data_IF_446263685660
#
_entry.id   IF_446263685660
#
_cell.length_a   1.000
_cell.length_b   1.000
_cell.length_c   1.000
_cell.angle_alpha   90.00
_cell.angle_beta   90.00
_cell.angle_gamma   90.00
#
_symmetry.space_group_name_H-M   'P 1'
#
loop_
_entity.id
_entity.type
_entity.pdbx_description
1 polymer ?
#
# COMPACT_ATOMS: atom_id res chain seq x y z
N UNK A 1 -35.14 -6.42 4.40
CA UNK A 1 -33.94 -5.74 4.78
C UNK A 1 -33.32 -4.80 3.95
N UNK A 2 -32.86 -3.33 4.44
CA UNK A 2 -32.34 -2.66 3.62
C UNK A 2 -30.62 -2.80 3.54
N UNK A 3 -30.00 -3.27 2.77
CA UNK A 3 -28.86 -3.38 2.43
C UNK A 3 -28.40 -1.95 3.36
N UNK A 4 -27.07 -1.91 3.76
CA UNK A 4 -26.52 -0.69 4.36
C UNK A 4 -25.65 -0.65 3.12
N UNK A 5 -25.31 0.71 2.74
CA UNK A 5 -24.51 1.28 1.47
C UNK A 5 -23.41 0.37 1.99
N UNK A 6 -22.69 0.49 0.57
CA UNK A 6 -21.55 0.02 0.92
C UNK A 6 -20.29 1.38 0.91
N UNK A 7 -19.43 0.91 1.60
CA UNK A 7 -18.21 2.06 2.23
C UNK A 7 -18.12 2.81 1.73
N UNK A 8 -17.66 2.80 0.12
CA UNK A 8 -17.54 3.31 -0.93
C UNK A 8 -18.65 4.47 -1.29
N UNK A 9 -19.90 3.92 -1.14
CA UNK A 9 -21.35 5.03 -1.15
C UNK A 9 -20.98 5.87 -0.03
N UNK A 10 -20.63 5.73 1.38
CA UNK A 10 -21.09 6.10 2.17
C UNK A 10 -19.93 7.34 2.29
N UNK A 11 -18.84 6.84 1.76
CA UNK A 11 -17.25 8.02 1.68
C UNK A 11 -18.01 8.77 0.73
N UNK A 12 -18.61 8.77 -0.35
CA UNK A 12 -18.95 10.00 -1.61
C UNK A 12 -18.13 9.51 -2.71
N UNK A 13 -18.28 8.13 -2.77
CA UNK A 13 -17.94 7.35 -4.47
C UNK A 13 -16.38 8.08 -4.73
N UNK A 14 -16.40 8.10 -6.09
CA UNK A 14 -14.94 8.31 -6.37
C UNK A 14 -14.23 9.37 -6.54
N UNK A 15 -14.91 10.44 -6.43
CA UNK A 15 -14.84 11.86 -6.39
C UNK A 15 -14.03 11.82 -5.30
N UNK A 16 -15.23 11.91 -3.95
CA UNK A 16 -14.31 11.76 -2.57
C UNK A 16 -12.59 10.38 -2.77
N UNK A 17 -12.81 8.99 -2.82
CA UNK A 17 -11.80 8.87 -3.31
C UNK A 17 -10.46 9.39 -3.85
N UNK A 18 -11.16 9.94 -5.03
CA UNK A 18 -9.80 10.85 -5.87
C UNK A 18 -8.86 11.80 -4.89
N UNK A 19 -10.13 12.63 -4.36
CA UNK A 19 -9.39 13.78 -3.32
C UNK A 19 -8.39 13.26 -1.90
N UNK A 20 -8.91 12.22 -1.90
CA UNK A 20 -8.39 11.62 -0.60
C UNK A 20 -7.11 11.06 -1.15
N UNK A 21 -7.13 10.12 -2.15
CA UNK A 21 -5.44 9.41 -2.45
C UNK A 21 -4.87 10.70 -2.76
N UNK A 22 -4.90 12.04 -3.57
CA UNK A 22 -4.58 13.29 -4.12
C UNK A 22 -3.82 13.56 -2.88
N UNK A 23 -4.68 14.19 -1.85
CA UNK A 23 -4.46 14.94 -0.35
C UNK A 23 -3.05 14.10 0.00
N UNK A 24 -3.34 12.71 0.32
CA UNK A 24 -2.43 11.83 1.28
C UNK A 24 -1.03 11.42 0.76
N UNK A 25 -0.97 11.55 -0.80
CA UNK A 25 -0.04 11.47 -1.56
C UNK A 25 0.72 13.02 -1.84
N UNK A 26 0.10 13.85 -1.92
CA UNK A 26 0.71 15.11 -2.10
C UNK A 26 1.34 15.67 -0.33
N UNK A 27 0.86 15.41 0.19
CA UNK A 27 0.97 15.19 1.67
C UNK A 27 2.42 14.25 1.60
N UNK A 28 2.31 13.24 1.80
CA UNK A 28 3.64 12.26 1.83
C UNK A 28 4.76 13.02 1.09
N UNK A 29 4.55 13.06 0.22
CA UNK A 29 5.21 13.53 -0.91
C UNK A 29 6.18 15.00 -0.15
N UNK A 30 5.37 16.10 0.29
CA UNK A 30 6.32 17.36 1.28
C UNK A 30 6.66 16.71 2.51
N UNK A 31 6.22 15.54 3.12
CA UNK A 31 6.60 15.19 4.57
C UNK A 31 8.35 15.27 4.68
N UNK A 32 8.67 15.61 5.52
CA UNK A 32 10.36 15.49 5.85
C UNK A 32 10.50 13.65 6.16
N UNK A 33 9.52 13.26 6.29
CA UNK A 33 9.68 12.13 6.87
C UNK A 33 9.94 10.88 6.31
N UNK A 34 8.85 10.87 5.22
CA UNK A 34 8.91 9.95 4.44
C UNK A 34 8.79 10.62 2.81
N UNK A 35 8.80 11.50 2.49
CA UNK A 35 8.79 12.18 1.21
C UNK A 35 9.86 11.83 0.41
N UNK A 36 10.87 11.46 0.78
CA UNK A 36 12.19 11.27 0.41
C UNK A 36 12.04 10.18 -0.63
N UNK A 37 10.96 9.21 -0.36
CA UNK A 37 10.03 7.68 -1.27
C UNK A 37 9.66 8.12 -2.73
N UNK A 38 9.67 9.41 -2.94
CA UNK A 38 9.39 10.03 -3.99
C UNK A 38 10.50 10.67 -4.66
N UNK A 39 11.72 10.95 -4.13
CA UNK A 39 13.05 12.10 -5.03
C UNK A 39 13.03 11.76 -6.63
N UNK A 40 12.55 10.75 -6.66
CA UNK A 40 12.73 10.16 -8.45
C UNK A 40 11.84 9.81 -9.17
N UNK A 41 10.29 10.34 -8.39
CA UNK A 41 9.00 10.14 -8.94
C UNK A 41 8.85 10.97 -10.15
N UNK A 42 8.46 10.31 -11.20
CA UNK A 42 7.62 11.24 -12.67
C UNK A 42 6.18 11.55 -12.42
N UNK A 43 5.77 12.55 -13.00
CA UNK A 43 4.45 13.11 -12.68
C UNK A 43 3.68 11.60 -12.98
N UNK A 44 4.06 10.92 -14.64
CA UNK A 44 3.14 9.73 -14.34
C UNK A 44 3.23 8.04 -13.67
N UNK A 45 4.56 8.59 -12.79
CA UNK A 45 4.19 7.00 -11.46
C UNK A 45 3.04 7.57 -10.56
N UNK A 46 3.49 9.13 -10.16
CA UNK A 46 2.95 9.67 -9.21
C UNK A 46 1.21 9.77 -9.38
N UNK A 47 1.02 9.83 -10.92
CA UNK A 47 -0.97 9.61 -11.01
C UNK A 47 -0.90 8.28 -11.22
N UNK A 48 -0.55 7.58 -11.35
CA UNK A 48 -0.47 6.22 -11.73
C UNK A 48 -0.72 5.39 -10.05
N UNK A 49 0.12 6.08 -9.47
CA UNK A 49 -0.46 5.63 -8.00
C UNK A 49 -1.63 6.33 -7.52
N UNK A 50 -1.58 7.71 -7.42
CA UNK A 50 -2.96 7.76 -7.05
C UNK A 50 -4.05 7.45 -7.94
N UNK A 51 -4.57 6.76 -9.06
CA UNK A 51 -5.15 6.33 -9.72
C UNK A 51 -5.44 4.76 -9.17
N UNK A 52 -4.28 4.14 -8.83
CA UNK A 52 -4.44 2.81 -8.65
C UNK A 52 -4.90 2.78 -6.76
N UNK A 53 -4.71 3.44 -6.41
CA UNK A 53 -5.16 3.86 -4.81
C UNK A 53 -6.65 4.29 -4.91
N UNK A 54 -7.11 4.97 -5.56
CA UNK A 54 -8.43 4.61 -5.92
C UNK A 54 -9.02 3.16 -6.38
N UNK A 55 -8.77 2.60 -7.56
CA UNK A 55 -9.17 2.19 -8.24
C UNK A 55 -8.94 1.01 -6.73
N UNK A 56 -8.57 0.80 -6.09
CA UNK A 56 -8.01 0.21 -5.13
C UNK A 56 -8.69 0.26 -3.85
N UNK A 57 -9.16 1.16 -3.30
CA UNK A 57 -10.29 1.75 -2.44
C UNK A 57 -11.47 1.44 -2.60
N UNK A 58 -11.99 1.81 -4.39
CA UNK A 58 -12.96 1.49 -4.54
C UNK A 58 -13.51 -0.05 -4.39
N UNK A 59 -12.76 -0.68 -5.31
CA UNK A 59 -13.05 -2.08 -5.34
C UNK A 59 -13.21 -2.46 -3.87
N UNK A 60 -12.43 -2.28 -2.71
CA UNK A 60 -12.53 -3.37 -1.65
C UNK A 60 -13.36 -2.52 -0.58
N UNK A 61 -14.24 -1.33 -1.28
CA UNK A 61 -14.89 -0.50 -0.31
C UNK A 61 -16.46 -0.90 -0.97
N UNK A 62 -16.61 -1.69 -2.06
CA UNK A 62 -17.88 -1.57 -2.69
C UNK A 62 -18.52 -1.40 -3.60
N UNK A 63 -17.01 -0.55 -4.13
CA UNK A 63 -17.17 0.16 -5.54
C UNK A 63 -17.51 -0.13 -6.61
N UNK A 64 -17.62 0.29 -8.08
CA UNK A 64 -17.63 -0.27 -9.17
C UNK A 64 -16.40 -0.41 -9.99
N UNK A 65 -15.05 0.58 -9.20
CA UNK A 65 -13.87 -0.16 -10.17
C UNK A 65 -12.86 -0.92 -9.57
N UNK A 66 -12.54 -1.69 -10.52
CA UNK A 66 -11.41 -2.82 -10.55
C UNK A 66 -9.91 -2.73 -10.20
N UNK A 67 -9.35 -3.01 -9.28
CA UNK A 67 -7.90 -2.58 -9.04
C UNK A 67 -6.75 -4.19 -9.96
N UNK A 68 -5.74 -3.36 -10.75
CA UNK A 68 -5.29 -4.18 -11.53
C UNK A 68 -3.45 -4.38 -11.23
N UNK A 69 -3.63 -3.39 -10.05
CA UNK A 69 -2.00 -3.50 -9.18
C UNK A 69 -1.70 -4.99 -8.89
N UNK A 70 -0.50 -4.79 -8.43
CA UNK A 70 -0.21 -5.89 -7.68
C UNK A 70 -0.60 -5.88 -5.99
N UNK A 71 -0.41 -6.78 -5.66
CA UNK A 71 -1.00 -7.07 -3.48
C UNK A 71 -0.07 -5.77 -3.05
N UNK A 72 -0.90 -5.51 -1.91
CA UNK A 72 -0.01 -4.75 -0.75
C UNK A 72 1.77 -5.18 -0.28
N UNK A 73 2.03 -6.45 -0.42
CA UNK A 73 3.34 -6.50 -0.20
C UNK A 73 3.91 -6.48 -1.34
N UNK A 74 3.40 -7.28 -2.42
CA UNK A 74 4.25 -6.53 -3.58
C UNK A 74 4.69 -5.43 -4.10
N UNK A 75 3.69 -4.41 -4.04
CA UNK A 75 3.73 -3.02 -4.45
C UNK A 75 4.72 -2.24 -3.39
N UNK A 76 4.66 -2.82 -2.60
CA UNK A 76 5.49 -1.70 -1.50
C UNK A 76 7.22 -2.72 -1.19
N UNK A 77 7.37 -3.98 -1.82
CA UNK A 77 8.74 -4.89 -1.82
C UNK A 77 9.77 -3.71 -2.19
N UNK A 78 10.68 -3.61 -1.24
CA UNK A 78 12.06 -3.22 -1.55
C UNK A 78 12.31 -1.52 -1.16
N UNK A 79 11.13 -0.97 -0.70
CA UNK A 79 10.81 0.53 -0.22
C UNK A 79 11.71 0.61 1.07
N UNK A 80 11.67 -0.24 1.26
CA UNK A 80 12.58 0.11 3.08
C UNK A 80 11.49 0.56 3.96
N UNK A 81 10.24 0.31 3.81
CA UNK A 81 9.40 1.17 4.94
C UNK A 81 9.09 0.67 6.50
N UNK A 82 9.53 1.78 6.84
CA UNK A 82 9.74 1.53 8.36
C UNK A 82 8.82 1.91 9.35
N UNK A 83 8.75 1.53 10.57
CA UNK A 83 7.36 2.40 11.44
C UNK A 83 7.37 3.58 11.69
N UNK A 84 8.44 4.06 11.49
CA UNK A 84 8.32 5.66 11.68
C UNK A 84 7.73 6.62 10.21
N UNK A 85 8.04 5.65 8.87
CA UNK A 85 7.10 6.11 7.22
C UNK A 85 5.93 5.95 8.02
N UNK A 86 5.39 4.90 8.66
CA UNK A 86 4.15 4.41 8.38
C UNK A 86 3.58 5.12 9.53
N UNK A 87 3.98 5.57 10.73
CA UNK A 87 3.16 6.48 11.35
C UNK A 87 3.25 7.88 11.12
N UNK A 88 4.01 8.90 10.18
CA UNK A 88 4.28 9.55 9.69
C UNK A 88 2.67 9.48 8.25
N UNK A 89 2.83 8.16 7.94
CA UNK A 89 1.95 8.49 6.68
C UNK A 89 0.24 8.59 7.49
N UNK A 90 0.25 7.95 8.70
CA UNK A 90 -1.44 7.75 9.15
C UNK A 90 -1.93 9.00 9.88
N UNK A 91 -0.41 9.86 10.33
CA UNK A 91 -0.43 11.14 10.37
C UNK A 91 -1.51 12.21 9.67
N UNK A 92 -0.99 11.87 8.40
CA UNK A 92 -1.13 12.76 7.43
C UNK A 92 -2.94 12.31 6.72
N UNK A 93 -2.99 10.87 6.78
CA UNK A 93 -4.17 10.47 6.47
C UNK A 93 -5.16 10.93 7.48
N UNK A 94 -4.74 11.21 9.37
CA UNK A 94 -5.57 11.56 10.56
C UNK A 94 -5.94 13.09 10.18
N UNK A 95 -5.13 13.73 10.02
CA UNK A 95 -5.47 14.99 9.26
C UNK A 95 -6.58 15.47 7.94
N UNK A 96 -5.77 14.42 7.26
CA UNK A 96 -7.12 14.53 5.97
C UNK A 96 -8.66 13.93 6.26
N UNK A 97 -8.58 12.98 7.30
CA UNK A 97 -9.84 12.93 7.92
C UNK A 97 -10.61 14.12 8.75
N UNK A 98 -10.27 15.04 9.35
CA UNK A 98 -10.47 15.75 10.20
C UNK A 98 -10.57 16.86 8.87
N UNK A 99 -10.09 17.44 7.89
CA UNK A 99 -10.64 18.30 6.95
C UNK A 99 -11.21 17.86 6.20
N UNK A 100 -11.76 16.94 5.74
CA UNK A 100 -12.93 16.38 5.23
C UNK A 100 -14.47 16.12 6.25
N UNK A 101 -14.05 16.55 7.39
CA UNK A 101 -15.06 16.12 8.20
C UNK A 101 -15.79 15.19 8.80
N UNK A 102 -14.96 13.11 8.40
CA UNK A 102 -15.60 12.14 8.04
C UNK A 102 -15.99 11.92 9.77
N UNK A 103 -17.29 11.32 9.01
CA UNK A 103 -18.00 10.99 10.84
C UNK A 103 -17.13 9.59 11.80
N UNK A 104 -16.82 9.63 13.24
CA UNK A 104 -16.13 8.71 13.65
C UNK A 104 -16.12 7.27 13.07
N UNK A 105 -17.58 7.08 12.89
CA UNK A 105 -17.66 5.71 12.77
C UNK A 105 -17.15 5.03 10.93
N UNK A 106 -16.72 6.67 10.14
CA UNK A 106 -15.88 5.87 9.13
C UNK A 106 -14.74 6.08 9.10
N UNK A 107 -14.20 6.88 10.09
CA UNK A 107 -12.48 7.21 10.36
C UNK A 107 -11.92 5.58 10.95
N UNK A 108 -12.86 5.30 11.80
CA UNK A 108 -12.91 3.61 12.45
C UNK A 108 -12.52 2.56 11.36
N UNK A 109 -13.70 2.50 10.58
CA UNK A 109 -13.80 1.82 9.33
C UNK A 109 -12.40 1.89 8.45
N UNK A 110 -12.66 2.75 7.83
CA UNK A 110 -11.68 3.23 6.72
C UNK A 110 -9.81 2.70 7.82
N UNK A 111 -9.64 3.55 8.95
CA UNK A 111 -8.16 3.42 9.85
C UNK A 111 -8.09 1.98 10.14
N UNK A 112 -9.06 1.02 10.69
CA UNK A 112 -8.80 -0.19 10.71
C UNK A 112 -8.60 -1.04 9.76
N UNK A 113 -9.41 -0.87 8.58
CA UNK A 113 -9.11 -1.25 6.88
C UNK A 113 -7.49 -1.11 6.23
N UNK A 114 -7.13 0.40 6.20
CA UNK A 114 -5.87 0.39 6.18
C UNK A 114 -4.81 0.19 7.39
N UNK A 115 -4.79 0.45 8.34
CA UNK A 115 -4.09 -0.79 9.20
C UNK A 115 -3.78 -1.93 9.67
N UNK A 116 -4.62 -2.63 8.24
CA UNK A 116 -4.61 -4.23 8.42
C UNK A 116 -3.41 -4.68 7.88
N UNK A 117 -3.20 -3.49 6.45
CA UNK A 117 -1.74 -3.87 5.49
C UNK A 117 -0.21 -3.51 6.47
N UNK A 118 -0.81 -3.12 7.71
CA UNK A 118 1.05 -2.68 8.33
C UNK A 118 1.63 -3.77 8.13
N UNK A 119 1.36 -4.88 8.64
CA UNK A 119 2.34 -6.56 8.71
C UNK A 119 2.81 -7.25 7.12
N UNK A 120 2.07 -6.70 6.10
CA UNK A 120 2.62 -6.72 4.96
C UNK A 120 3.55 -5.97 4.18
N UNK A 121 3.79 -4.54 4.60
CA UNK A 121 4.09 -3.05 3.99
C UNK A 121 5.39 -3.01 5.13
N UNK A 122 5.50 -2.95 6.64
CA UNK A 122 6.53 -2.30 7.00
C UNK A 122 7.85 -3.53 7.65
N UNK A 123 8.88 -3.28 7.61
CA UNK A 123 10.03 -3.98 7.86
C UNK A 123 10.15 -4.83 6.84
N UNK A 124 10.11 -4.51 5.55
CA UNK A 124 10.63 -4.85 4.38
C UNK A 124 11.78 -4.28 4.02
N UNK A 125 13.03 -5.02 3.83
CA UNK A 125 14.26 -4.40 3.43
C UNK A 125 14.20 -3.85 2.38
N UNK A 126 15.26 -2.41 2.01
CA UNK A 126 15.36 -1.97 0.81
C UNK A 126 15.52 -2.35 -0.28
N UNK A 127 15.40 -3.13 -1.56
CA UNK A 127 16.21 -3.81 -2.89
C UNK A 127 17.66 -3.36 -2.85
N UNK A 128 18.28 -2.35 -2.66
CA UNK A 128 19.05 -1.96 -2.64
C UNK A 128 20.24 -2.86 -1.12
N UNK A 129 19.31 -3.01 -0.03
CA UNK A 129 20.32 -3.49 0.95
C UNK A 129 19.86 -5.32 0.90
N UNK A 130 18.85 -5.96 -0.06
CA UNK A 130 18.93 -7.12 -0.46
C UNK A 130 20.13 -7.31 -1.04
N UNK A 131 20.34 -6.72 -2.69
CA UNK A 131 21.41 -6.97 -3.07
C UNK A 131 22.99 -6.98 -2.70
N UNK A 132 22.95 -6.10 -1.33
CA UNK A 132 24.39 -5.79 -1.17
C UNK A 132 24.60 -7.38 -0.10
N UNK A 133 23.58 -7.52 0.75
CA UNK A 133 24.11 -8.92 1.88
C UNK A 133 23.85 -9.97 0.90
N UNK A 134 23.43 -9.93 -0.25
CA UNK A 134 23.02 -11.53 -1.13
C UNK A 134 23.57 -11.31 -2.54
N UNK A 135 24.59 -10.83 -2.38
CA UNK A 135 25.93 -10.74 -4.00
C UNK A 135 25.07 -11.60 -5.33
N UNK A 136 25.08 -12.65 -4.53
CA UNK A 136 24.79 -14.20 -5.75
C UNK A 136 22.94 -14.66 -6.15
N UNK A 137 22.37 -13.64 -4.91
CA UNK A 137 21.08 -13.88 -5.56
C UNK A 137 20.30 -12.90 -6.64
N UNK A 138 19.64 -13.58 -7.45
CA UNK A 138 19.00 -12.83 -8.67
C UNK A 138 17.81 -12.24 -7.62
N UNK A 139 17.37 -10.94 -7.11
CA UNK A 139 16.60 -10.51 -6.70
C UNK A 139 15.80 -9.73 -7.80
N UNK A 140 15.62 -10.52 -8.93
CA UNK A 140 14.87 -10.13 -9.76
C UNK A 140 13.85 -11.04 -10.21
N UNK A 141 14.55 -12.39 -10.01
CA UNK A 141 13.87 -13.86 -10.12
C UNK A 141 12.91 -14.28 -9.58
N UNK A 142 12.50 -13.49 -8.38
CA UNK A 142 11.17 -13.68 -7.72
C UNK A 142 10.18 -12.17 -7.41
N UNK A 143 10.36 -11.66 -8.56
CA UNK A 143 9.47 -10.06 -9.01
C UNK A 143 8.25 -11.00 -9.84
N UNK A 144 8.21 -11.76 -10.35
CA UNK A 144 7.34 -12.91 -10.77
C UNK A 144 6.15 -12.66 -9.60
N UNK A 145 4.90 -11.93 -10.15
CA UNK A 145 3.45 -11.09 -9.94
C UNK A 145 2.82 -12.93 -9.52
N UNK A 146 2.36 -12.62 -8.59
CA UNK A 146 1.02 -13.20 -7.57
C UNK A 146 1.38 -14.44 -6.75
N UNK A 147 0.88 -14.01 -5.45
CA UNK A 147 0.17 -15.13 -4.46
C UNK A 147 1.21 -16.28 -4.23
N UNK A 148 2.36 -16.50 -3.71
CA UNK A 148 3.32 -17.81 -3.36
C UNK A 148 4.73 -17.39 -2.75
N UNK A 149 4.83 -18.00 -1.11
CA UNK A 149 5.98 -17.58 -0.61
C UNK A 149 7.64 -17.87 -1.04
N UNK A 150 8.09 -17.20 -0.42
CA UNK A 150 9.90 -17.54 -0.63
C UNK A 150 10.64 -17.18 0.62
N UNK A 151 11.35 -18.11 1.02
CA UNK A 151 11.73 -19.25 0.40
C UNK A 151 10.79 -20.45 0.65
N UNK A 152 10.99 -21.70 -0.09
CA UNK A 152 10.32 -22.43 -0.20
C UNK A 152 11.05 -23.51 1.27
N UNK A 153 10.35 -24.52 1.58
CA UNK A 153 10.87 -25.44 2.44
C UNK A 153 11.95 -26.48 1.78
N UNK A 154 13.28 -26.80 2.11
CA UNK A 154 14.37 -27.60 1.54
C UNK A 154 14.11 -29.06 2.01
N UNK A 155 13.11 -30.30 0.89
CA UNK A 155 13.20 -31.23 0.62
C UNK A 155 14.86 -31.37 1.41
N UNK A 156 14.51 -32.67 2.28
CA UNK A 156 15.77 -33.53 2.29
C UNK A 156 16.32 -34.25 1.60
N UNK A 157 17.54 -34.44 1.10
CA UNK A 157 18.17 -35.58 -0.50
C UNK A 157 17.77 -36.86 0.51
N UNK A 158 17.24 -37.34 -0.51
CA UNK A 158 16.71 -38.89 -0.52
C UNK A 158 18.23 -39.42 -0.74
N UNK A 159 19.28 -40.58 0.02
CA UNK A 159 20.10 -41.39 -0.37
C UNK A 159 20.24 -41.85 -1.39
N UNK A 160 21.05 -41.99 -2.22
CA UNK A 160 21.92 -43.11 -3.21
C UNK A 160 21.03 -44.72 -2.47
N UNK A 161 20.40 -45.44 -3.36
CA UNK A 161 20.56 -46.94 -3.76
C UNK A 161 20.48 -47.39 -5.23
#
# INVERSE_FOLDING_TARGET
MTEQASLYDRLGGREALQTFASVVVKRAMLDDTIGHIWNHATEYSVQREINGFVDWMSEHWGGPDKYHGPDMATIHRGMGITEEYWDALFVIIDNAYEEFGLAPELVEEVDAYLRSFKPAIVGSPTLRNVAKEHPDMDVMDGIKSVGVVWPAPQQPARAAS
#
